data_IF_724007226323
#
_entry.id   IF_724007226323
#
_cell.length_a   1.000
_cell.length_b   1.000
_cell.length_c   1.000
_cell.angle_alpha   90.00
_cell.angle_beta   90.00
_cell.angle_gamma   90.00
#
_symmetry.space_group_name_H-M   'P 1'
#
loop_
_entity.id
_entity.type
_entity.pdbx_description
1 polymer ?
#
# COMPACT_ATOMS: atom_id res chain seq x y z
N UNK A 1 -8.46 27.29 0.13
CA UNK A 1 -7.17 26.98 0.99
C UNK A 1 -6.23 26.17 -0.37
N UNK A 2 -4.89 27.32 0.13
CA UNK A 2 -3.85 26.93 -0.96
C UNK A 2 -3.68 25.80 -0.92
N UNK A 3 -2.77 24.87 -1.83
CA UNK A 3 -1.68 23.70 -1.65
C UNK A 3 -0.38 24.09 -0.61
N UNK A 4 -0.43 23.02 0.04
CA UNK A 4 0.82 23.32 1.17
C UNK A 4 2.06 22.76 0.13
N UNK A 5 3.11 23.72 -0.19
CA UNK A 5 4.14 23.25 -0.41
C UNK A 5 5.36 22.69 0.71
N UNK A 6 5.55 21.76 0.25
CA UNK A 6 6.60 21.20 1.26
C UNK A 6 8.01 21.30 0.81
N UNK A 7 8.85 22.08 1.36
CA UNK A 7 10.13 22.21 1.65
C UNK A 7 11.13 21.04 1.03
N UNK A 8 11.91 20.97 0.43
CA UNK A 8 12.80 20.29 0.50
C UNK A 8 13.39 19.89 2.02
N UNK A 9 13.51 18.66 2.23
CA UNK A 9 14.46 18.38 3.43
C UNK A 9 15.64 18.50 3.23
N UNK A 10 16.32 18.02 4.22
CA UNK A 10 18.01 17.73 3.87
C UNK A 10 18.10 16.39 2.98
N UNK A 11 19.56 17.06 2.40
CA UNK A 11 19.46 15.95 1.19
C UNK A 11 19.86 14.37 2.11
N UNK A 12 19.17 14.03 1.49
CA UNK A 12 19.14 12.04 1.75
C UNK A 12 20.83 11.10 2.07
N UNK A 13 21.16 10.77 3.29
CA UNK A 13 22.49 10.08 3.46
C UNK A 13 22.90 11.99 4.10
N UNK A 14 22.96 12.65 4.46
CA UNK A 14 23.43 14.16 4.76
C UNK A 14 23.49 13.35 6.33
N UNK A 15 24.90 13.97 7.16
CA UNK A 15 24.40 14.03 8.61
C UNK A 15 23.18 14.56 8.86
N UNK A 16 22.38 16.24 8.56
CA UNK A 16 21.19 16.70 8.84
C UNK A 16 20.30 15.84 8.66
N UNK A 17 19.91 15.27 7.33
CA UNK A 17 19.03 13.75 7.10
C UNK A 17 18.93 12.77 7.88
N UNK A 18 20.42 11.99 9.07
CA UNK A 18 20.45 11.12 9.60
C UNK A 18 19.70 11.66 10.95
N UNK A 19 19.93 12.80 11.35
CA UNK A 19 19.77 13.46 12.39
C UNK A 19 18.06 13.65 12.47
N UNK A 20 17.54 14.52 11.49
CA UNK A 20 15.80 14.26 11.28
C UNK A 20 15.29 12.97 11.19
N UNK A 21 15.68 11.95 10.60
CA UNK A 21 15.29 10.19 10.80
C UNK A 21 15.01 9.77 12.44
N UNK A 22 16.30 10.24 12.94
CA UNK A 22 16.55 9.74 14.53
C UNK A 22 15.49 10.37 15.23
N UNK A 23 15.42 11.83 15.00
CA UNK A 23 14.18 12.25 15.98
C UNK A 23 12.88 11.63 15.36
N UNK A 24 12.44 11.43 14.09
CA UNK A 24 11.87 10.82 13.95
C UNK A 24 11.23 9.56 14.46
N UNK A 25 12.46 8.64 14.60
CA UNK A 25 12.44 7.42 15.28
C UNK A 25 11.71 7.65 16.30
N UNK A 26 12.44 8.22 17.29
CA UNK A 26 12.55 8.53 18.66
C UNK A 26 10.67 9.17 18.85
N UNK A 27 10.00 9.76 17.86
CA UNK A 27 9.02 9.93 18.17
C UNK A 27 7.69 8.88 17.73
N UNK A 28 8.56 7.89 16.60
CA UNK A 28 7.62 6.66 16.17
C UNK A 28 7.55 5.87 17.87
N UNK A 29 8.66 5.73 18.30
CA UNK A 29 8.76 4.90 19.92
C UNK A 29 8.33 5.09 20.23
N UNK A 30 7.82 6.70 20.98
CA UNK A 30 7.42 7.34 21.96
C UNK A 30 5.27 7.52 21.36
N UNK A 31 5.09 7.11 19.99
CA UNK A 31 3.87 6.79 19.80
C UNK A 31 3.88 5.52 19.73
N UNK A 32 4.34 4.54 20.28
CA UNK A 32 4.72 3.29 20.40
C UNK A 32 4.25 2.37 18.85
N UNK A 33 4.78 3.19 17.52
CA UNK A 33 4.69 2.51 16.24
C UNK A 33 6.32 1.30 16.41
N UNK A 34 5.40 0.00 16.15
CA UNK A 34 6.18 -1.13 16.30
C UNK A 34 6.67 -1.71 15.12
N UNK A 35 6.09 -1.20 14.01
CA UNK A 35 6.32 -1.87 12.08
C UNK A 35 5.93 -0.82 11.69
N UNK A 36 6.70 -0.36 10.04
CA UNK A 36 6.45 -0.07 9.46
C UNK A 36 6.02 -0.72 7.77
N UNK A 37 5.29 -0.97 7.00
CA UNK A 37 5.39 -1.54 5.82
C UNK A 37 5.09 -0.48 4.79
N UNK A 38 5.74 -1.10 3.60
CA UNK A 38 5.94 -0.23 2.52
C UNK A 38 5.05 -1.03 1.42
N UNK A 39 3.70 -0.61 1.18
CA UNK A 39 2.71 -0.98 0.79
C UNK A 39 2.66 -0.71 -1.43
N UNK A 40 2.95 -1.35 -2.15
CA UNK A 40 3.12 -1.03 -3.52
C UNK A 40 2.52 -1.77 -4.36
N UNK A 41 2.51 -2.10 -5.46
CA UNK A 41 2.02 -3.04 -6.82
C UNK A 41 2.52 -2.39 -7.68
N UNK A 42 3.20 -3.40 -8.81
CA UNK A 42 3.13 -3.09 -9.93
C UNK A 42 2.93 -1.51 -10.97
N UNK A 43 3.82 -0.37 -10.55
CA UNK A 43 3.28 0.76 -10.95
C UNK A 43 2.80 0.93 -12.46
N UNK A 44 2.34 0.35 -13.68
CA UNK A 44 2.91 0.25 -14.52
C UNK A 44 1.55 -0.02 -15.08
N UNK A 45 0.50 -0.91 -14.71
CA UNK A 45 -0.68 -1.87 -14.78
C UNK A 45 -2.25 -1.23 -14.84
N UNK A 46 -2.37 -0.04 -14.39
CA UNK A 46 -3.75 0.42 -14.99
C UNK A 46 -3.88 1.96 -15.60
N UNK A 47 -4.95 1.85 -16.16
CA UNK A 47 -5.00 2.91 -17.03
C UNK A 47 -5.11 4.18 -16.56
N UNK A 48 -6.02 4.22 -15.25
CA UNK A 48 -5.84 5.26 -13.95
C UNK A 48 -4.63 5.41 -13.49
N UNK A 49 -4.01 4.88 -13.18
CA UNK A 49 -2.97 5.16 -12.29
C UNK A 49 -1.21 5.64 -13.33
N UNK A 50 -1.84 4.92 -14.67
CA UNK A 50 -0.15 5.28 -15.44
C UNK A 50 -0.16 6.80 -16.42
N UNK A 51 -1.46 7.65 -16.88
CA UNK A 51 -1.35 8.22 -17.32
C UNK A 51 -1.16 9.49 -16.08
N UNK A 52 -0.44 9.35 -14.59
CA UNK A 52 -0.01 10.85 -13.98
C UNK A 52 1.50 10.35 -14.19
N UNK A 53 2.15 10.09 -14.79
CA UNK A 53 3.55 10.13 -15.62
C UNK A 53 3.72 10.45 -16.73
N UNK A 54 3.55 11.06 -17.45
CA UNK A 54 3.96 11.77 -18.71
C UNK A 54 3.02 13.10 -19.53
N UNK A 55 3.22 13.91 -19.96
CA UNK A 55 3.20 15.27 -20.14
C UNK A 55 2.08 16.00 -20.37
N UNK A 56 1.07 15.62 -20.45
CA UNK A 56 -0.14 15.94 -21.31
C UNK A 56 -1.15 15.69 -20.25
N UNK A 57 -1.38 15.35 -19.03
CA UNK A 57 -2.36 15.43 -18.32
C UNK A 57 -4.10 15.60 -18.52
N UNK A 58 -4.88 14.18 -17.21
CA UNK A 58 -6.02 14.21 -17.23
C UNK A 58 -7.56 13.33 -17.71
N UNK A 59 -7.63 11.88 -17.94
CA UNK A 59 -9.06 11.67 -18.66
C UNK A 59 -10.48 12.26 -17.97
N UNK A 60 -11.43 12.61 -18.57
CA UNK A 60 -12.74 13.22 -18.68
C UNK A 60 -13.55 12.67 -17.46
N UNK A 61 -13.60 13.28 -16.39
CA UNK A 61 -14.41 13.52 -15.19
C UNK A 61 -14.35 12.43 -14.03
N UNK A 62 -13.11 12.00 -13.79
CA UNK A 62 -11.97 11.32 -12.62
C UNK A 62 -10.83 12.14 -12.00
N UNK A 63 -10.93 12.77 -11.12
CA UNK A 63 -9.72 12.97 -10.42
C UNK A 63 -8.46 13.94 -10.77
N UNK A 64 -8.73 14.52 -11.89
CA UNK A 64 -7.60 15.49 -12.43
C UNK A 64 -8.33 16.30 -13.51
N UNK A 65 -8.12 17.25 -13.59
CA UNK A 65 -8.59 18.30 -14.55
C UNK A 65 -7.73 18.42 -15.69
N UNK A 66 -8.08 17.89 -17.23
CA UNK A 66 -6.76 17.87 -18.26
C UNK A 66 -7.11 17.02 -19.21
N UNK A 67 -6.83 15.93 -19.67
CA UNK A 67 -6.79 14.67 -20.48
C UNK A 67 -7.92 14.58 -21.27
N UNK A 68 -7.90 14.02 -22.12
CA UNK A 68 -9.16 13.25 -23.06
C UNK A 68 -9.75 12.25 -22.44
N UNK A 69 -9.82 10.82 -23.52
CA UNK A 69 -9.96 9.46 -22.84
C UNK A 69 -8.99 8.34 -23.34
N UNK A 70 -9.11 7.63 -24.54
CA UNK A 70 -8.39 8.37 -25.53
C UNK A 70 -6.47 8.73 -25.04
N UNK A 71 -6.40 9.70 -24.30
CA UNK A 71 -4.79 10.07 -24.37
C UNK A 71 -4.02 9.34 -23.41
N UNK A 72 -4.81 8.97 -22.23
CA UNK A 72 -4.09 7.77 -21.02
C UNK A 72 -4.41 6.90 -21.94
N UNK A 73 -5.24 6.41 -22.94
CA UNK A 73 -5.07 4.88 -23.58
C UNK A 73 -3.83 4.72 -24.32
N UNK A 74 -4.20 6.21 -25.34
CA UNK A 74 -3.21 6.20 -26.36
C UNK A 74 -1.40 6.19 -25.49
N UNK A 75 -0.83 6.82 -24.56
CA UNK A 75 -0.31 6.65 -23.55
C UNK A 75 0.17 4.89 -23.26
N UNK A 76 -1.08 4.73 -22.46
CA UNK A 76 -0.99 3.30 -22.14
C UNK A 76 -1.02 2.02 -23.69
N UNK A 77 -1.20 2.45 -24.68
CA UNK A 77 -0.82 1.74 -26.06
C UNK A 77 0.22 1.99 -26.51
N UNK A 78 1.24 2.74 -25.98
CA UNK A 78 2.88 2.81 -26.43
C UNK A 78 3.33 2.16 -25.93
N UNK A 79 4.28 1.14 -26.67
CA UNK A 79 4.93 0.46 -25.91
C UNK A 79 6.29 0.46 -24.90
N UNK A 80 6.69 1.86 -25.42
CA UNK A 80 7.67 2.29 -24.92
C UNK A 80 7.79 3.39 -23.94
N UNK A 81 6.36 3.45 -23.37
CA UNK A 81 5.93 4.20 -22.27
C UNK A 81 4.30 3.92 -21.71
N UNK A 82 3.81 2.80 -22.06
CA UNK A 82 2.78 2.26 -21.55
C UNK A 82 3.17 1.17 -19.83
N UNK A 83 4.18 0.96 -19.94
CA UNK A 83 4.88 -0.13 -19.05
C UNK A 83 3.60 -1.15 -18.70
N UNK A 84 2.94 -1.34 -19.59
CA UNK A 84 2.80 -2.89 -20.02
C UNK A 84 3.84 -3.22 -20.02
N UNK A 85 4.02 -4.74 -18.66
CA UNK A 85 5.35 -5.41 -19.23
C UNK A 85 5.41 -5.90 -20.53
N UNK A 86 6.82 -6.03 -21.24
CA UNK A 86 7.21 -6.57 -21.96
C UNK A 86 7.26 -7.75 -21.95
N UNK A 87 6.72 -8.97 -23.14
CA UNK A 87 6.99 -10.15 -23.11
C UNK A 87 8.43 -10.89 -22.30
N UNK A 88 9.74 -10.17 -22.98
CA UNK A 88 10.74 -10.34 -21.99
C UNK A 88 11.10 -10.06 -20.85
N UNK A 89 9.80 -8.92 -19.84
CA UNK A 89 9.99 -8.68 -18.85
C UNK A 89 10.49 -9.52 -17.52
N UNK A 90 10.78 -9.41 -16.43
CA UNK A 90 11.47 -10.58 -15.63
C UNK A 90 9.81 -10.58 -14.13
N UNK A 91 8.65 -9.62 -14.54
CA UNK A 91 7.68 -10.15 -14.20
C UNK A 91 6.47 -9.23 -14.41
N UNK A 92 5.43 -10.08 -14.36
CA UNK A 92 3.98 -9.71 -14.81
C UNK A 92 2.84 -10.06 -13.86
N UNK A 93 1.62 -9.06 -13.43
CA UNK A 93 0.55 -9.42 -13.07
C UNK A 93 -0.13 -11.27 -13.19
N UNK A 94 -0.50 -11.89 -12.06
CA UNK A 94 -0.35 -11.05 -10.46
C UNK A 94 0.82 -11.52 -10.12
N UNK A 95 1.43 -10.66 -9.40
CA UNK A 95 2.22 -10.64 -8.40
C UNK A 95 2.30 -11.23 -7.11
N UNK A 96 3.72 -11.97 -7.10
CA UNK A 96 3.65 -12.65 -5.63
C UNK A 96 4.41 -11.65 -4.50
N UNK A 97 3.98 -11.40 -3.37
CA UNK A 97 4.75 -10.91 -2.23
C UNK A 97 6.31 -12.12 -1.91
N UNK A 98 7.02 -11.66 -2.91
CA UNK A 98 8.49 -12.64 -2.58
C UNK A 98 9.48 -12.14 -3.28
N UNK A 99 10.94 -12.41 -2.61
CA UNK A 99 12.09 -11.99 -2.72
C UNK A 99 12.62 -11.96 -4.34
N UNK A 100 12.00 -12.54 -5.41
CA UNK A 100 12.36 -12.80 -6.37
C UNK A 100 11.22 -11.47 -6.97
N UNK A 101 9.66 -11.10 -6.84
CA UNK A 101 9.28 -9.91 -7.37
C UNK A 101 9.93 -8.85 -6.70
N UNK A 102 10.39 -9.03 -5.37
CA UNK A 102 11.07 -7.68 -5.05
C UNK A 102 11.97 -7.27 -6.08
N UNK A 103 12.84 -8.32 -6.43
CA UNK A 103 14.34 -7.82 -7.20
C UNK A 103 14.06 -7.40 -8.80
N UNK A 104 12.90 -8.20 -9.60
CA UNK A 104 12.57 -7.58 -10.50
C UNK A 104 11.83 -6.58 -10.98
N UNK A 105 11.52 -5.81 -9.98
CA UNK A 105 10.32 -4.86 -9.05
C UNK A 105 11.26 -3.49 -9.14
N UNK A 106 12.75 -3.97 -8.09
CA UNK A 106 13.90 -2.82 -8.02
C UNK A 106 14.53 -3.07 -9.68
N UNK A 107 14.23 -3.91 -10.37
CA UNK A 107 14.98 -4.03 -11.84
C UNK A 107 14.30 -2.92 -12.88
N UNK A 108 12.95 -3.23 -12.84
CA UNK A 108 12.24 -2.46 -13.64
C UNK A 108 11.89 -1.30 -12.95
N UNK A 109 11.63 -1.30 -12.15
CA UNK A 109 10.65 0.52 -11.36
C UNK A 109 11.77 1.71 -10.73
N UNK A 110 12.83 0.48 -10.03
CA UNK A 110 13.56 1.63 -9.62
C UNK A 110 13.09 2.25 -8.10
N UNK A 111 13.90 3.87 -8.27
CA UNK A 111 12.04 4.08 -7.34
C UNK A 111 11.42 5.14 -7.66
N UNK A 112 10.80 4.69 -9.29
CA UNK A 112 9.76 5.12 -10.05
C UNK A 112 8.35 4.22 -9.56
N UNK A 113 7.32 4.62 -7.98
CA UNK A 113 6.35 4.13 -7.95
C UNK A 113 6.78 3.21 -6.67
N UNK A 114 7.68 2.25 -6.98
CA UNK A 114 8.60 1.42 -5.85
C UNK A 114 8.84 1.91 -5.16
N UNK A 115 9.08 0.94 -3.73
CA UNK A 115 9.46 0.84 -1.99
C UNK A 115 10.99 0.08 -2.77
N UNK A 116 12.21 0.69 -3.21
CA UNK A 116 13.41 -0.80 -3.25
C UNK A 116 13.41 -1.51 -1.92
N UNK A 117 14.22 -2.30 -2.13
CA UNK A 117 14.70 -2.77 -0.89
C UNK A 117 15.58 -1.76 -0.10
N UNK A 118 16.52 -1.46 -1.11
CA UNK A 118 17.77 -0.67 -0.85
C UNK A 118 16.71 0.66 0.41
N UNK A 119 15.82 1.41 -0.40
CA UNK A 119 15.01 2.48 0.31
C UNK A 119 14.69 1.53 1.25
N UNK A 120 14.16 0.46 1.89
CA UNK A 120 13.40 0.32 2.98
C UNK A 120 14.06 0.10 4.06
N UNK A 121 15.51 -0.61 3.13
CA UNK A 121 16.48 -0.67 4.70
C UNK A 121 17.26 0.44 4.93
N UNK A 122 17.58 1.65 4.49
CA UNK A 122 18.03 2.94 4.51
C UNK A 122 17.20 3.31 5.45
N UNK A 123 15.87 3.83 5.30
CA UNK A 123 14.82 4.11 5.94
C UNK A 123 14.99 3.64 7.49
N UNK A 124 14.91 2.30 7.53
CA UNK A 124 14.95 1.57 8.83
C UNK A 124 16.36 1.91 9.64
N UNK A 125 17.25 2.12 8.97
CA UNK A 125 18.42 2.25 9.75
C UNK A 125 18.97 3.59 10.46
N UNK A 126 18.57 4.33 8.97
CA UNK A 126 18.07 6.12 9.64
C UNK A 126 17.30 6.31 10.73
N UNK A 127 15.89 5.34 10.74
CA UNK A 127 15.21 5.73 12.15
C UNK A 127 15.71 5.09 13.44
N UNK A 128 16.79 4.00 13.46
CA UNK A 128 17.31 3.74 14.37
C UNK A 128 18.29 4.50 15.27
N UNK A 129 18.82 5.72 14.46
CA UNK A 129 20.32 6.01 15.10
C UNK A 129 19.94 6.92 16.12
N UNK A 130 20.67 6.48 16.99
CA UNK A 130 20.80 6.84 18.45
C UNK A 130 19.51 6.55 19.41
N UNK A 131 18.86 5.30 18.82
CA UNK A 131 17.80 4.75 19.99
C UNK A 131 18.12 3.35 20.03
N UNK A 132 18.06 2.39 21.29
CA UNK A 132 17.93 1.40 21.60
C UNK A 132 17.24 0.49 21.40
N UNK A 133 15.80 0.78 20.34
CA UNK A 133 14.49 0.33 20.07
C UNK A 133 14.83 -0.02 18.42
N UNK A 134 14.67 -1.22 17.87
CA UNK A 134 14.57 -0.89 16.41
C UNK A 134 12.74 -0.73 16.43
N UNK A 135 12.36 -0.39 15.14
CA UNK A 135 11.61 -0.28 14.19
C UNK A 135 11.47 -0.99 13.03
N UNK A 136 11.30 -2.31 13.11
CA UNK A 136 11.41 -3.19 12.04
C UNK A 136 10.52 -2.52 10.49
N UNK A 137 11.45 -2.36 8.86
CA UNK A 137 10.52 -1.87 8.07
C UNK A 137 10.08 -2.75 7.31
N UNK A 138 9.02 -3.39 6.56
CA UNK A 138 8.63 -3.95 6.19
C UNK A 138 8.45 -3.94 4.42
N UNK A 139 8.67 -4.86 3.82
CA UNK A 139 7.65 -4.27 1.96
C UNK A 139 7.00 -5.10 1.42
N UNK A 140 5.89 -5.21 1.19
CA UNK A 140 4.74 -5.67 0.88
C UNK A 140 4.30 -5.45 -0.87
N UNK A 141 4.24 -6.61 -1.63
CA UNK A 141 3.84 -6.39 -3.09
C UNK A 141 2.46 -6.64 -2.86
N UNK A 142 1.52 -6.19 -3.59
CA UNK A 142 -0.11 -7.12 -3.68
C UNK A 142 -0.36 -7.23 -5.30
N UNK A 143 -0.67 -8.38 -5.37
CA UNK A 143 -1.17 -8.72 -6.94
C UNK A 143 -0.67 -8.27 -7.77
N UNK A 144 -1.55 -6.83 -7.65
CA UNK A 144 -1.50 -5.57 -9.04
C UNK A 144 -2.52 -6.20 -10.00
N UNK A 145 -3.71 -7.20 -9.58
CA UNK A 145 -4.97 -7.17 -10.10
C UNK A 145 -6.26 -6.14 -9.85
N UNK A 146 -6.25 -5.32 -11.08
CA UNK A 146 -6.77 -4.18 -10.75
C UNK A 146 -8.48 -4.14 -11.41
N UNK A 147 -9.00 -5.42 -11.00
CA UNK A 147 -10.81 -5.73 -10.71
C UNK A 147 -11.00 -5.85 -9.57
N UNK A 148 -12.21 -5.59 -9.22
CA UNK A 148 -12.79 -5.92 -7.67
C UNK A 148 -12.27 -6.98 -7.05
N UNK A 149 -12.72 -7.98 -7.04
CA UNK A 149 -12.68 -9.23 -6.96
C UNK A 149 -10.86 -9.90 -6.51
N UNK A 150 -9.89 -9.16 -7.50
CA UNK A 150 -8.54 -9.00 -7.09
C UNK A 150 -7.91 -8.24 -5.59
N UNK A 151 -8.59 -7.03 -6.20
CA UNK A 151 -8.38 -6.41 -4.72
C UNK A 151 -8.76 -6.37 -3.31
N UNK A 152 -9.66 -7.13 -3.66
CA UNK A 152 -10.66 -7.82 -2.53
C UNK A 152 -9.43 -8.98 -1.20
N UNK A 153 -8.76 -10.17 -2.73
CA UNK A 153 -8.05 -10.85 -2.42
C UNK A 153 -6.87 -10.20 -2.11
N UNK A 154 -6.40 -9.69 -2.59
CA UNK A 154 -5.36 -8.68 -1.96
C UNK A 154 -5.44 -7.83 -0.71
N UNK A 155 -6.51 -7.74 -0.08
CA UNK A 155 -6.56 -6.73 0.65
C UNK A 155 -7.10 -7.96 1.78
N UNK A 156 -7.65 -9.42 1.87
CA UNK A 156 -7.57 -10.34 2.78
C UNK A 156 -5.80 -10.88 2.42
N UNK A 157 -4.95 -11.17 1.56
CA UNK A 157 -3.36 -11.48 1.94
C UNK A 157 -2.85 -10.47 2.63
N UNK A 158 -3.21 -9.53 2.57
CA UNK A 158 -2.07 -8.61 3.07
C UNK A 158 -2.86 -8.51 4.80
N UNK A 159 -3.86 -8.38 5.04
CA UNK A 159 -4.79 -9.23 6.56
C UNK A 159 -3.95 -10.24 7.37
N UNK A 160 -3.65 -11.23 6.07
CA UNK A 160 -3.35 -12.47 6.91
C UNK A 160 -1.93 -12.32 7.10
N UNK A 161 -1.00 -11.63 6.24
CA UNK A 161 0.21 -11.24 6.08
C UNK A 161 0.97 -10.57 7.31
N UNK A 162 -0.27 -8.93 7.15
CA UNK A 162 -0.01 -8.38 8.55
C UNK A 162 -0.65 -9.31 10.17
N UNK A 163 -1.58 -10.19 9.76
CA UNK A 163 -1.34 -11.25 11.10
C UNK A 163 -0.28 -11.81 11.54
N UNK A 164 0.71 -12.34 10.68
CA UNK A 164 1.70 -12.99 10.76
C UNK A 164 3.10 -12.45 11.22
N UNK A 165 2.91 -11.22 10.70
CA UNK A 165 4.22 -10.33 11.01
C UNK A 165 4.08 -9.53 12.20
N UNK A 166 3.03 -9.20 12.53
CA UNK A 166 2.60 -7.95 13.47
C UNK A 166 2.71 -9.65 14.99
N UNK A 167 2.65 -11.21 14.69
CA UNK A 167 3.09 -11.88 15.55
C UNK A 167 4.18 -11.87 16.12
N UNK A 168 5.44 -11.78 14.98
CA UNK A 168 7.11 -11.67 15.04
C UNK A 168 6.94 -10.71 15.67
N UNK A 169 6.42 -9.61 15.77
CA UNK A 169 6.54 -7.82 16.53
C UNK A 169 6.33 -8.09 17.80
N UNK A 170 5.36 -9.16 18.31
CA UNK A 170 5.29 -9.31 19.88
C UNK A 170 3.82 -7.99 19.89
N UNK A 171 2.85 -7.36 18.99
CA UNK A 171 2.28 -6.48 19.32
C UNK A 171 1.16 -6.48 20.01
N UNK A 172 0.48 -5.40 20.96
CA UNK A 172 -0.64 -5.47 22.16
C UNK A 172 -1.05 -4.36 21.67
N UNK A 173 -2.51 -4.28 22.05
CA UNK A 173 -3.69 -3.62 21.54
C UNK A 173 -3.21 -1.76 21.99
N UNK A 174 -2.33 -1.60 22.78
CA UNK A 174 -1.55 0.09 22.55
C UNK A 174 -0.55 0.21 21.84
N UNK A 175 0.18 -0.50 20.87
CA UNK A 175 0.85 -0.70 19.97
C UNK A 175 -0.02 -0.60 18.65
N UNK A 176 0.95 0.44 17.80
CA UNK A 176 0.57 0.98 16.36
C UNK A 176 1.46 0.37 15.00
N UNK A 177 1.00 -0.19 14.06
CA UNK A 177 1.52 -0.61 12.83
C UNK A 177 1.25 0.42 11.73
N UNK A 178 2.50 1.54 11.41
CA UNK A 178 2.34 2.07 10.41
C UNK A 178 2.26 1.41 8.64
N UNK A 179 1.64 2.04 7.68
CA UNK A 179 1.69 1.08 6.38
C UNK A 179 1.83 2.64 5.53
N UNK A 180 2.66 2.80 4.71
CA UNK A 180 2.67 3.86 3.22
C UNK A 180 2.76 2.99 2.45
N UNK A 181 1.27 3.13 1.78
CA UNK A 181 1.08 2.81 0.60
C UNK A 181 0.99 3.90 -0.79
N UNK A 182 1.71 3.28 -1.53
CA UNK A 182 1.84 4.23 -3.10
C UNK A 182 0.58 3.80 -4.12
N UNK A 183 0.94 4.88 -4.63
CA UNK A 183 -0.55 4.78 -5.86
C UNK A 183 -1.59 3.52 -5.91
N UNK A 184 -1.98 2.48 -6.48
CA UNK A 184 -3.36 1.75 -6.59
C UNK A 184 -3.11 0.72 -4.92
N UNK A 185 -1.95 0.31 -4.57
CA UNK A 185 -2.14 -0.20 -2.85
C UNK A 185 -2.73 0.59 -1.53
N UNK A 186 -3.07 2.23 -2.18
CA UNK A 186 -3.74 2.54 -0.88
C UNK A 186 -5.63 2.21 -1.37
N UNK A 187 -5.42 1.98 -2.73
CA UNK A 187 -7.38 1.27 -2.81
C UNK A 187 -7.61 -0.06 -1.52
N UNK A 188 -6.19 -1.13 -1.90
CA UNK A 188 -6.22 -1.84 -1.23
C UNK A 188 -6.65 -1.78 0.17
N UNK A 189 -5.30 -0.78 0.79
CA UNK A 189 -5.93 -0.35 2.48
C UNK A 189 -7.06 0.75 2.68
N UNK A 190 -8.03 1.02 1.80
CA UNK A 190 -9.31 1.22 1.97
C UNK A 190 -10.27 0.34 1.97
N UNK A 191 -9.86 -0.72 1.21
CA UNK A 191 -11.02 -1.97 1.19
C UNK A 191 -10.42 -2.64 2.81
N UNK A 192 -9.25 -2.77 3.03
CA UNK A 192 -8.63 -3.08 5.01
C UNK A 192 -9.27 -2.36 5.87
N UNK A 193 -9.56 -1.06 5.70
CA UNK A 193 -9.77 -0.24 6.46
C UNK A 193 -11.34 -0.59 6.76
N UNK A 194 -12.25 -1.14 5.50
CA UNK A 194 -13.71 -1.22 5.72
C UNK A 194 -13.78 -2.67 6.48
N UNK A 195 -12.98 -3.68 6.00
CA UNK A 195 -12.64 -4.57 7.07
C UNK A 195 -12.60 -4.78 8.57
N UNK A 196 -11.39 -4.01 8.59
CA UNK A 196 -11.25 -3.41 10.06
C UNK A 196 -11.87 -2.69 10.99
N UNK A 197 -13.01 -2.16 10.23
CA UNK A 197 -14.27 -1.31 10.82
C UNK A 197 -15.30 -1.77 12.23
N UNK A 198 -14.74 -0.64 13.30
CA UNK A 198 -15.21 -1.76 14.01
C UNK A 198 -17.19 -1.46 14.38
N UNK A 199 -17.91 -2.30 14.86
CA UNK A 199 -19.53 -2.70 15.01
C UNK A 199 -19.84 -3.59 14.36
N UNK A 200 -20.98 -3.50 13.88
CA UNK A 200 -21.28 -5.13 13.09
C UNK A 200 -21.51 -4.20 11.58
N UNK A 201 -21.52 -5.16 10.97
CA UNK A 201 -21.84 -5.01 9.70
C UNK A 201 -22.08 -6.38 8.62
N UNK A 202 -23.78 -5.65 8.33
CA UNK A 202 -23.75 -7.25 7.16
C UNK A 202 -22.61 -7.63 5.74
N UNK A 203 -22.78 -6.28 5.50
CA UNK A 203 -22.21 -6.65 4.54
C UNK A 203 -20.09 -7.17 4.38
N UNK A 204 -19.73 -7.21 5.51
CA UNK A 204 -18.63 -7.52 6.11
C UNK A 204 -18.72 -9.53 6.03
N UNK A 205 -19.58 -9.75 6.56
CA UNK A 205 -19.84 -11.24 6.67
C UNK A 205 -20.21 -11.55 4.99
N UNK A 206 -20.98 -10.77 4.42
CA UNK A 206 -21.26 -11.44 2.97
C UNK A 206 -20.08 -11.31 1.83
N UNK A 207 -19.31 -10.48 2.65
CA UNK A 207 -17.99 -10.41 1.97
C UNK A 207 -17.26 -11.75 1.92
N UNK A 208 -16.70 -12.14 3.35
CA UNK A 208 -16.17 -13.30 3.77
C UNK A 208 -16.66 -14.20 3.34
N UNK A 209 -18.41 -14.77 3.01
CA UNK A 209 -19.37 -15.63 2.40
C UNK A 209 -19.00 -15.96 1.19
N UNK A 210 -18.82 -14.92 0.11
CA UNK A 210 -18.83 -14.96 -0.90
C UNK A 210 -17.20 -15.12 -1.60
N UNK A 211 -16.20 -14.78 -0.90
CA UNK A 211 -15.12 -14.68 -1.38
C UNK A 211 -14.40 -16.54 -1.04
N UNK A 212 -15.22 -16.97 0.26
CA UNK A 212 -14.97 -18.57 0.87
C UNK A 212 -15.55 -19.25 -0.57
N UNK A 213 -16.63 -18.92 -0.83
CA UNK A 213 -17.70 -19.69 -2.49
C UNK A 213 -16.51 -19.54 -3.49
N UNK A 214 -15.96 -18.10 -3.82
CA UNK A 214 -15.23 -18.39 -4.96
C UNK A 214 -13.98 -19.05 -4.54
N UNK A 215 -13.53 -19.12 -3.38
CA UNK A 215 -12.00 -19.93 -3.28
C UNK A 215 -12.57 -21.34 -3.33
N UNK A 216 -13.88 -21.48 -2.89
CA UNK A 216 -14.11 -23.05 -2.99
C UNK A 216 -14.29 -23.52 -4.41
N UNK A 217 -14.74 -22.31 -5.22
CA UNK A 217 -15.09 -22.32 -6.89
C UNK A 217 -13.70 -22.84 -7.72
N UNK A 218 -12.97 -21.66 -6.76
CA UNK A 218 -11.65 -21.51 -8.14
C UNK A 218 -10.28 -22.36 -6.83
N UNK A 219 -10.09 -23.32 -6.79
CA UNK A 219 -9.34 -23.63 -5.52
C UNK A 219 -7.64 -23.30 -6.08
N UNK A 220 -6.85 -22.87 -5.45
CA UNK A 220 -5.29 -22.55 -5.46
C UNK A 220 -4.74 -22.89 -4.21
N UNK A 221 -3.63 -22.92 -4.38
CA UNK A 221 -2.45 -23.21 -3.05
C UNK A 221 -2.76 -22.02 -2.25
N UNK A 222 -2.66 -20.70 -2.49
CA UNK A 222 -2.54 -20.14 -1.74
C UNK A 222 -4.03 -19.45 -1.18
N UNK A 223 -4.93 -20.19 -1.23
CA UNK A 223 -6.04 -19.60 -0.90
C UNK A 223 -6.73 -21.08 0.00
N UNK A 224 -7.04 -20.95 1.05
CA UNK A 224 -7.64 -21.69 2.10
C UNK A 224 -9.05 -21.16 2.85
N UNK A 225 -10.05 -21.42 2.55
CA UNK A 225 -10.95 -21.13 3.31
C UNK A 225 -11.26 -21.20 4.86
N UNK A 226 -10.36 -22.11 5.21
CA UNK A 226 -10.31 -22.47 6.75
C UNK A 226 -9.22 -20.93 7.19
N UNK A 227 -8.86 -20.51 6.64
CA UNK A 227 -7.74 -19.53 7.08
C UNK A 227 -8.62 -17.87 6.97
N UNK A 228 -9.63 -18.19 6.05
CA UNK A 228 -10.64 -17.19 5.83
C UNK A 228 -11.27 -16.78 7.03
N UNK A 229 -12.12 -18.37 7.28
CA UNK A 229 -13.04 -18.36 8.45
C UNK A 229 -12.32 -17.72 10.02
N UNK A 230 -10.97 -18.40 9.73
CA UNK A 230 -10.23 -18.03 11.28
C UNK A 230 -10.06 -16.46 11.86
N UNK A 231 -9.76 -16.03 10.15
CA UNK A 231 -9.31 -14.38 10.06
C UNK A 231 -10.72 -13.57 10.42
N UNK A 232 -12.17 -14.01 9.49
CA UNK A 232 -13.30 -13.66 9.89
C UNK A 232 -13.23 -13.33 11.66
N UNK A 233 -13.24 -14.44 12.25
CA UNK A 233 -13.52 -14.75 13.48
C UNK A 233 -12.86 -13.37 14.38
N UNK A 234 -11.13 -13.65 13.97
CA UNK A 234 -10.48 -12.33 14.81
C UNK A 234 -10.97 -11.00 14.45
N UNK A 235 -11.23 -10.75 13.17
CA UNK A 235 -12.26 -9.65 12.61
C UNK A 235 -12.96 -8.95 13.21
N UNK A 236 -14.35 -10.36 13.71
CA UNK A 236 -15.13 -9.68 14.28
C UNK A 236 -15.45 -9.72 16.09
N UNK A 237 -14.00 -10.64 16.22
CA UNK A 237 -13.95 -10.39 17.72
C UNK A 237 -13.11 -8.49 17.94
N UNK A 238 -12.62 -8.13 16.89
CA UNK A 238 -11.80 -6.72 17.08
C UNK A 238 -10.12 -7.23 17.94
N UNK A 239 -9.78 -8.52 17.06
CA UNK A 239 -8.12 -9.11 17.90
C UNK A 239 -7.45 -9.46 17.07
N UNK A 240 -7.55 -9.19 15.66
CA UNK A 240 -6.60 -8.95 14.64
C UNK A 240 -5.40 -8.11 14.99
N UNK A 241 -4.02 -8.56 14.85
CA UNK A 241 -3.02 -8.16 15.38
C UNK A 241 -3.17 -7.72 16.98
N UNK A 242 -3.54 -8.86 17.63
CA UNK A 242 -3.87 -8.34 19.37
C UNK A 242 -4.59 -7.38 19.16
N UNK A 243 -5.28 -6.27 18.37
CA UNK A 243 -6.22 -5.39 18.73
C UNK A 243 -4.87 -4.32 19.07
N UNK A 244 -3.89 -4.55 18.06
CA UNK A 244 -3.18 -3.16 17.47
C UNK A 244 -3.69 -2.26 16.69
N UNK A 245 -3.23 -1.25 16.52
CA UNK A 245 -4.15 -0.07 15.87
C UNK A 245 -3.11 -0.08 14.40
N UNK A 246 -3.83 0.15 13.42
CA UNK A 246 -2.77 0.47 11.57
C UNK A 246 -2.98 1.93 11.27
N UNK A 247 -2.03 2.48 11.36
CA UNK A 247 -2.08 3.89 10.97
C UNK A 247 -1.64 3.73 9.25
N UNK A 248 -2.33 4.42 8.35
CA UNK A 248 -1.65 4.30 7.38
C UNK A 248 -1.71 6.13 6.37
N UNK A 249 -0.44 6.25 5.63
CA UNK A 249 0.11 7.00 4.85
C UNK A 249 -0.25 7.06 3.66
N UNK A 250 -0.80 7.56 2.50
CA UNK A 250 -0.71 6.96 0.90
C UNK A 250 -0.38 8.11 0.51
N UNK A 251 0.28 7.77 -0.44
CA UNK A 251 1.21 8.97 -1.48
C UNK A 251 0.52 8.21 -2.96
N UNK A 252 -0.23 9.67 -3.27
CA UNK A 252 -0.33 9.12 -5.04
C UNK A 252 -2.05 8.71 -5.08
N UNK A 253 -2.47 8.16 -4.20
CA UNK A 253 -3.49 6.82 -4.60
C UNK A 253 -4.92 7.54 -5.42
N UNK A 254 -5.10 6.97 -5.93
CA UNK A 254 -6.77 7.23 -6.75
C UNK A 254 -7.69 6.68 -5.54
N UNK A 255 -8.82 7.44 -5.03
CA UNK A 255 -9.65 6.98 -4.34
C UNK A 255 -10.84 6.56 -5.27
N UNK A 256 -11.16 5.29 -4.67
CA UNK A 256 -12.37 4.64 -5.38
C UNK A 256 -12.82 3.57 -4.31
N UNK A 257 -12.70 3.15 -3.20
CA UNK A 257 -13.21 3.01 -2.12
C UNK A 257 -13.25 4.01 -1.72
N UNK A 258 -14.25 4.33 -0.61
CA UNK A 258 -14.34 4.80 0.92
C UNK A 258 -13.33 4.07 2.29
N UNK A 259 -12.78 5.26 3.22
CA UNK A 259 -12.24 5.00 3.79
C UNK A 259 -12.96 4.63 5.02
N UNK A 260 -12.99 3.79 5.72
CA UNK A 260 -13.93 3.66 6.97
C UNK A 260 -12.19 4.07 7.92
N UNK A 261 -12.78 5.21 8.72
CA UNK A 261 -11.81 5.84 9.95
C UNK A 261 -11.82 5.27 11.21
N UNK A 262 -13.34 4.13 11.33
CA UNK A 262 -13.19 3.77 12.30
C UNK A 262 -12.27 2.21 12.52
N UNK A 263 -12.22 2.00 11.16
CA UNK A 263 -10.95 0.41 11.06
C UNK A 263 -9.73 0.98 10.69
N UNK A 264 -9.21 2.23 11.13
CA UNK A 264 -7.59 2.11 11.01
C UNK A 264 -7.71 3.18 12.36
N UNK A 265 -6.66 3.87 12.66
CA UNK A 265 -5.69 4.63 13.85
C UNK A 265 -5.96 6.29 13.35
N UNK A 266 -5.23 6.62 12.47
CA UNK A 266 -5.26 7.72 11.30
C UNK A 266 -4.62 7.67 10.10
N UNK A 267 -5.32 8.22 9.26
CA UNK A 267 -5.42 8.46 7.99
C UNK A 267 -4.63 9.41 7.19
N UNK A 268 -3.37 9.57 6.74
CA UNK A 268 -3.30 11.04 6.14
C UNK A 268 -2.44 10.67 4.57
N UNK A 269 -3.68 11.48 3.66
CA UNK A 269 -3.83 11.28 2.17
C UNK A 269 -3.06 12.44 1.28
N UNK A 270 -1.68 11.93 0.67
CA UNK A 270 -0.99 12.85 0.49
C UNK A 270 -1.29 12.96 -1.46
N UNK A 271 -2.00 13.62 -1.84
CA UNK A 271 -2.07 13.70 -3.63
C UNK A 271 -0.91 15.22 -3.87
N UNK A 272 0.06 14.83 -4.98
CA UNK A 272 0.81 15.36 -5.55
C UNK A 272 -0.05 15.98 -6.62
N UNK A 273 0.25 17.20 -6.85
CA UNK A 273 -0.41 17.50 -7.95
C UNK A 273 1.14 18.77 -8.31
N UNK A 274 0.99 18.13 -9.92
CA UNK A 274 2.00 19.16 -10.68
C UNK A 274 1.01 19.95 -10.69
N UNK A 275 2.13 21.63 -10.65
CA UNK A 275 1.73 23.04 -11.41
C UNK A 275 1.33 22.35 -12.59
N UNK A 276 0.13 23.06 -12.60
CA UNK A 276 -0.65 23.20 -13.92
C UNK A 276 -0.48 24.66 -14.62
N UNK A 277 1.01 24.20 -15.96
CA UNK A 277 1.53 25.12 -16.53
C UNK A 277 0.68 25.88 -17.36
N UNK A 278 0.54 27.18 -16.67
CA UNK A 278 -0.69 28.26 -17.35
C UNK A 278 -0.12 28.87 -18.45
#
# INVERSE_FOLDING_TARGET
MGYRTFQPGAAPDSPAWGQAMAGVGEHMCQSRVKGILFLHGLPFMDLFGAARLDEVGGLKRGYSRGISGLESLLALLRPATNGICLPGDPIHPPVANDEATHKGLDVLAQEIGNFSSSYVGKFELALTQGIDQSIPCGRYVWSSINHHVGRVEAAMHLLLYLQKWGSELGLTKDDRLLIVGHGHAGQVLALLSNILARGESEMRGRVFELLAKYWEGCPSENRSVAQLEHMYGLVMDQTVLNGATVDVVTLGTPIRYGWDTDGVGHLLHFVNHREIRT
#
